data_IF_434900936119
#
_entry.id   IF_434900936119
#
_cell.length_a   1.000
_cell.length_b   1.000
_cell.length_c   1.000
_cell.angle_alpha   90.00
_cell.angle_beta   90.00
_cell.angle_gamma   90.00
#
_symmetry.space_group_name_H-M   'P 1'
#
loop_
_entity.id
_entity.type
_entity.pdbx_description
1 polymer ?
#
# COMPACT_ATOMS: atom_id res chain seq x y z
N UNK A 1 8.63 15.39 -7.49
CA UNK A 1 7.17 14.26 -7.79
C UNK A 1 7.88 13.10 -7.67
N UNK A 2 7.37 12.22 -6.96
CA UNK A 2 7.42 10.62 -6.41
C UNK A 2 8.08 10.25 -7.79
N UNK A 3 6.90 10.82 -9.08
CA UNK A 3 7.75 9.99 -10.11
C UNK A 3 9.31 10.46 -10.80
N UNK A 4 9.12 11.27 -10.30
CA UNK A 4 10.51 11.81 -10.50
C UNK A 4 12.01 11.08 -9.64
N UNK A 5 11.55 10.99 -8.76
CA UNK A 5 12.16 10.24 -7.38
C UNK A 5 12.71 8.62 -8.24
N UNK A 6 11.54 8.12 -8.55
CA UNK A 6 11.28 6.51 -8.92
C UNK A 6 12.60 6.24 -10.26
N UNK A 7 12.42 7.57 -11.34
CA UNK A 7 12.78 7.64 -12.06
C UNK A 7 14.24 7.91 -12.03
N UNK A 8 14.24 8.72 -11.69
CA UNK A 8 16.68 9.15 -10.69
C UNK A 8 17.14 8.35 -10.09
N UNK A 9 16.40 6.96 -9.72
CA UNK A 9 16.76 5.48 -9.02
C UNK A 9 16.88 4.71 -9.90
N UNK A 10 16.73 4.98 -11.52
CA UNK A 10 16.85 4.34 -12.47
C UNK A 10 15.15 3.17 -12.98
N UNK A 11 13.79 3.37 -12.34
CA UNK A 11 13.06 2.31 -12.51
C UNK A 11 12.33 3.09 -13.23
N UNK A 12 11.19 2.35 -13.97
CA UNK A 12 10.81 2.78 -15.22
C UNK A 12 9.33 3.38 -14.52
N UNK A 13 8.57 4.08 -14.76
CA UNK A 13 7.25 4.63 -14.33
C UNK A 13 5.95 4.77 -14.87
N UNK A 14 4.95 3.95 -15.37
CA UNK A 14 4.01 4.03 -15.74
C UNK A 14 2.67 4.72 -14.81
N UNK A 15 1.92 5.75 -15.57
CA UNK A 15 0.82 6.71 -14.70
C UNK A 15 -0.31 5.76 -15.47
N UNK A 16 -1.01 5.39 -14.64
CA UNK A 16 -2.81 5.78 -15.17
C UNK A 16 -3.61 7.26 -14.97
N UNK A 17 -4.48 6.91 -16.37
CA UNK A 17 -5.08 8.47 -15.82
C UNK A 17 -6.80 8.17 -15.63
N UNK A 18 -7.26 8.62 -14.64
CA UNK A 18 -8.70 8.12 -15.09
C UNK A 18 -9.35 9.04 -15.81
N UNK A 19 -10.34 8.25 -16.71
CA UNK A 19 -11.35 8.61 -17.87
C UNK A 19 -12.96 8.99 -16.68
N UNK A 20 -12.49 10.04 -16.42
CA UNK A 20 -13.89 11.12 -16.03
C UNK A 20 -15.35 10.85 -16.86
N UNK A 21 -15.10 10.90 -18.18
CA UNK A 21 -15.95 11.27 -18.55
C UNK A 21 -16.49 9.67 -19.24
N UNK A 22 -15.80 8.68 -19.09
CA UNK A 22 -15.77 7.16 -19.60
C UNK A 22 -17.24 6.22 -18.18
N UNK A 23 -16.66 6.92 -16.88
CA UNK A 23 -17.15 6.54 -15.86
C UNK A 23 -18.24 7.01 -15.70
N UNK A 24 -18.77 8.13 -15.89
CA UNK A 24 -19.92 9.06 -15.38
C UNK A 24 -19.72 9.63 -13.72
N UNK A 25 -20.66 9.79 -13.48
CA UNK A 25 -20.44 10.35 -12.31
C UNK A 25 -19.70 9.54 -11.09
N UNK A 26 -18.70 9.84 -10.37
CA UNK A 26 -18.11 9.37 -9.46
C UNK A 26 -18.97 9.17 -8.16
N UNK A 27 -20.49 9.48 -8.15
CA UNK A 27 -21.06 9.67 -7.22
C UNK A 27 -21.36 8.16 -6.53
N UNK A 28 -20.55 6.96 -6.96
CA UNK A 28 -21.08 5.17 -6.56
C UNK A 28 -19.37 4.97 -6.36
N UNK A 29 -18.41 5.86 -6.42
CA UNK A 29 -17.12 5.57 -6.02
C UNK A 29 -16.79 5.88 -4.69
N UNK A 30 -16.57 4.78 -3.73
CA UNK A 30 -17.12 5.25 -2.32
C UNK A 30 -15.22 6.07 -1.71
N UNK A 31 -14.05 5.76 -2.35
CA UNK A 31 -13.53 6.22 -2.60
C UNK A 31 -12.57 6.38 -4.04
N UNK A 32 -11.74 7.28 -4.06
CA UNK A 32 -11.04 7.40 -5.33
C UNK A 32 -9.74 6.57 -5.69
N UNK A 33 -9.63 6.30 -6.97
CA UNK A 33 -8.75 5.13 -6.43
C UNK A 33 -7.28 5.65 -7.05
N UNK A 34 -6.71 6.20 -5.52
CA UNK A 34 -5.44 6.76 -5.44
C UNK A 34 -4.45 5.39 -5.22
N UNK A 35 -4.96 4.50 -4.72
CA UNK A 35 -4.16 3.09 -4.13
C UNK A 35 -4.21 2.16 -4.77
N UNK A 36 -3.47 2.00 -6.10
CA UNK A 36 -3.10 1.07 -7.09
C UNK A 36 -2.88 -0.62 -6.74
N UNK A 37 -2.67 -0.58 -5.51
CA UNK A 37 -1.86 -1.15 -4.91
C UNK A 37 -3.44 -2.58 -4.07
N UNK A 38 -4.21 -1.29 -3.55
CA UNK A 38 -5.67 -2.31 -3.05
C UNK A 38 -6.31 -3.12 -4.54
N UNK A 39 -6.17 -2.89 -5.38
CA UNK A 39 -6.58 -3.33 -6.52
C UNK A 39 -6.08 -4.40 -7.67
N UNK A 40 -4.45 -4.45 -7.49
CA UNK A 40 -3.75 -4.98 -8.02
C UNK A 40 -2.70 -6.25 -7.52
N UNK A 41 -1.99 -7.00 -7.39
CA UNK A 41 -0.76 -7.65 -6.86
C UNK A 41 -0.62 -8.26 -8.03
N UNK A 42 0.99 -8.30 -8.32
CA UNK A 42 1.75 -9.42 -9.25
C UNK A 42 2.33 -10.20 -8.04
N UNK A 43 1.80 -11.77 -8.96
CA UNK A 43 2.34 -13.01 -8.25
C UNK A 43 3.02 -13.51 -9.48
N UNK A 44 4.45 -13.72 -9.62
CA UNK A 44 4.93 -14.57 -10.59
C UNK A 44 5.24 -13.78 -11.88
N UNK A 45 4.14 -14.12 -13.02
CA UNK A 45 4.06 -13.32 -14.04
C UNK A 45 2.84 -13.06 -14.51
N UNK A 46 1.46 -12.85 -13.42
CA UNK A 46 0.35 -12.59 -13.50
C UNK A 46 0.09 -11.39 -12.88
N UNK A 47 -0.96 -10.60 -13.21
CA UNK A 47 -1.24 -9.11 -12.76
C UNK A 47 -2.70 -9.62 -12.30
N UNK A 48 -3.08 -9.86 -11.03
CA UNK A 48 -4.33 -10.28 -10.14
C UNK A 48 -4.77 -8.83 -10.19
N UNK A 49 -6.02 -8.70 -11.03
CA UNK A 49 -7.34 -7.48 -10.78
C UNK A 49 -8.09 -7.83 -9.58
N UNK A 50 -8.71 -6.93 -9.24
CA UNK A 50 -10.27 -7.07 -8.51
C UNK A 50 -11.33 -6.99 -9.73
N UNK A 51 -12.32 -7.20 -9.51
CA UNK A 51 -13.14 -7.14 -10.54
C UNK A 51 -13.74 -5.96 -10.70
N UNK A 52 -13.81 -4.87 -9.50
CA UNK A 52 -14.14 -3.52 -9.43
C UNK A 52 -12.82 -2.73 -9.55
N UNK A 53 -12.60 -2.11 -10.86
CA UNK A 53 -11.16 -1.59 -10.90
C UNK A 53 -11.67 -0.01 -11.72
N UNK A 54 -12.70 0.55 -11.13
CA UNK A 54 -12.91 1.82 -11.85
C UNK A 54 -11.98 2.98 -11.77
N UNK A 55 -11.40 3.03 -13.41
CA UNK A 55 -10.89 4.44 -13.55
C UNK A 55 -9.40 3.96 -13.89
N UNK A 56 -8.87 2.90 -14.00
CA UNK A 56 -7.33 2.33 -14.31
C UNK A 56 -7.58 1.85 -16.10
N UNK A 57 -8.43 2.95 -16.86
CA UNK A 57 -8.65 2.23 -18.50
C UNK A 57 -7.61 1.86 -19.00
N UNK A 58 -6.54 2.66 -18.51
CA UNK A 58 -4.80 2.73 -19.48
C UNK A 58 -4.18 1.28 -19.31
N UNK A 59 -4.60 1.01 -18.21
CA UNK A 59 -3.28 -0.17 -17.49
C UNK A 59 -3.44 -1.19 -18.43
N UNK A 60 -4.39 -2.14 -19.16
CA UNK A 60 -3.96 -2.96 -20.33
C UNK A 60 -2.86 -2.69 -20.84
N UNK A 61 -2.55 -1.24 -21.86
CA UNK A 61 -1.81 -1.04 -22.28
C UNK A 61 -0.28 -1.15 -21.46
N UNK A 62 -0.24 -0.87 -20.46
CA UNK A 62 1.08 -0.92 -19.05
C UNK A 62 1.26 -2.20 -18.90
N UNK A 63 0.41 -3.43 -18.86
CA UNK A 63 0.55 -4.53 -18.37
C UNK A 63 1.11 -4.92 -19.94
N UNK A 64 1.17 -5.08 -21.08
CA UNK A 64 1.16 -5.48 -21.90
C UNK A 64 2.95 -4.82 -21.96
N UNK A 65 3.32 -3.60 -21.70
CA UNK A 65 4.64 -3.29 -21.43
C UNK A 65 5.18 -3.98 -20.40
N UNK A 66 4.79 -4.47 -19.63
CA UNK A 66 5.34 -5.35 -18.19
C UNK A 66 5.09 -6.82 -18.40
N UNK A 67 5.00 -7.00 -19.78
CA UNK A 67 4.54 -8.78 -20.20
C UNK A 67 3.86 -9.66 -19.32
N UNK A 68 2.88 -8.92 -18.77
CA UNK A 68 2.29 -9.53 -17.45
C UNK A 68 1.03 -10.07 -17.86
N UNK A 69 0.54 -11.34 -17.25
CA UNK A 69 -0.64 -11.99 -17.93
C UNK A 69 -2.24 -11.34 -16.68
N UNK A 70 -3.00 -11.06 -17.13
CA UNK A 70 -4.20 -10.15 -16.52
C UNK A 70 -5.35 -11.14 -15.88
N UNK A 71 -4.85 -11.46 -14.71
CA UNK A 71 -5.98 -12.36 -14.46
C UNK A 71 -7.01 -11.66 -13.05
N UNK A 72 -8.19 -12.13 -13.23
CA UNK A 72 -9.09 -11.71 -12.05
C UNK A 72 -8.75 -12.00 -10.84
N UNK A 73 -9.07 -11.31 -9.83
CA UNK A 73 -9.17 -11.54 -8.54
C UNK A 73 -10.52 -11.18 -8.09
N UNK A 74 -11.20 -12.13 -7.18
CA UNK A 74 -12.39 -11.62 -6.30
C UNK A 74 -12.55 -10.43 -5.70
N UNK A 75 -13.12 -9.32 -6.19
CA UNK A 75 -13.55 -8.30 -5.18
C UNK A 75 -13.46 -7.45 -3.66
N UNK A 76 -13.90 -8.76 -3.23
CA UNK A 76 -13.92 -9.15 -1.75
C UNK A 76 -12.41 -9.15 -1.14
N UNK A 77 -11.15 -9.77 -2.13
CA UNK A 77 -9.94 -9.69 -1.44
C UNK A 77 -8.89 -7.87 -1.88
N UNK A 78 -8.35 -7.71 -0.68
CA UNK A 78 -7.81 -6.39 -0.95
C UNK A 78 -6.16 -6.76 -1.50
N UNK A 79 -5.96 -6.50 -2.18
CA UNK A 79 -4.38 -7.20 -2.91
C UNK A 79 -3.48 -6.30 -1.97
N UNK A 80 -3.85 -4.98 -1.31
CA UNK A 80 -2.55 -4.98 -0.47
C UNK A 80 -2.44 -5.48 0.82
N UNK A 81 -3.47 -6.53 0.99
CA UNK A 81 -3.16 -7.41 2.21
C UNK A 81 -1.96 -8.56 1.68
N UNK A 82 -1.36 -8.78 0.16
CA UNK A 82 -0.48 -9.39 -0.04
C UNK A 82 0.93 -8.92 0.24
N UNK A 83 1.49 -9.48 0.93
CA UNK A 83 3.35 -9.21 0.80
C UNK A 83 3.82 -9.89 0.26
N UNK A 84 4.86 -9.78 -0.93
CA UNK A 84 6.01 -10.90 -1.44
C UNK A 84 7.04 -10.71 -1.30
N UNK A 85 7.74 -11.97 -0.54
CA UNK A 85 9.04 -11.83 -0.71
C UNK A 85 9.61 -13.14 -0.84
N UNK A 86 10.30 -12.61 -2.16
CA UNK A 86 10.63 -13.84 -2.92
C UNK A 86 9.86 -14.74 -3.47
N UNK A 87 9.66 -16.03 -2.62
CA UNK A 87 8.93 -17.27 -3.27
C UNK A 87 7.66 -17.23 -2.19
N UNK A 88 7.82 -16.24 -1.21
CA UNK A 88 6.60 -16.61 0.10
C UNK A 88 5.76 -15.39 -0.12
N UNK A 89 4.71 -15.33 0.18
CA UNK A 89 3.55 -14.57 -0.44
C UNK A 89 3.18 -14.70 1.26
N UNK A 90 2.87 -13.70 2.07
CA UNK A 90 2.16 -13.11 3.54
C UNK A 90 1.20 -12.65 3.17
N UNK A 91 0.03 -13.19 3.12
CA UNK A 91 -1.37 -12.80 2.54
C UNK A 91 -2.54 -12.64 3.93
N UNK A 92 -2.39 -11.16 4.47
CA UNK A 92 -3.52 -10.83 5.56
C UNK A 92 -4.73 -10.84 4.81
N UNK A 93 -5.48 -11.86 5.87
CA UNK A 93 -7.40 -12.23 5.13
C UNK A 93 -8.24 -11.09 6.26
N UNK A 94 -9.06 -10.85 5.33
CA UNK A 94 -10.27 -10.26 6.24
C UNK A 94 -11.31 -11.40 6.75
N UNK A 95 -11.75 -11.32 7.65
CA UNK A 95 -12.55 -12.25 8.46
C UNK A 95 -13.76 -12.29 8.08
N UNK A 96 -14.59 -11.29 7.00
CA UNK A 96 -15.28 -11.31 5.99
C UNK A 96 -15.45 -11.93 4.93
N UNK A 97 -14.23 -12.16 4.23
CA UNK A 97 -14.00 -13.32 3.28
C UNK A 97 -14.13 -14.40 3.30
N UNK A 98 -15.00 -15.04 2.72
CA UNK A 98 -14.88 -17.00 2.94
C UNK A 98 -14.14 -17.56 2.84
N UNK A 99 -13.52 -18.51 3.62
CA UNK A 99 -12.16 -19.60 3.80
C UNK A 99 -12.34 -20.16 2.27
N UNK A 100 -13.38 -20.58 1.84
CA UNK A 100 -13.16 -21.24 0.25
C UNK A 100 -12.79 -20.34 -0.48
N UNK A 101 -13.02 -18.98 -0.68
CA UNK A 101 -12.19 -17.97 -1.34
C UNK A 101 -10.55 -18.12 -1.41
N UNK A 102 -10.37 -17.46 -0.43
CA UNK A 102 -8.97 -17.58 -0.14
C UNK A 102 -8.08 -18.80 -0.38
N UNK A 103 -8.43 -20.44 0.25
CA UNK A 103 -8.57 -21.49 0.14
C UNK A 103 -7.96 -21.88 -1.42
N UNK A 104 -8.85 -21.16 -2.12
CA UNK A 104 -9.02 -21.37 -3.93
C UNK A 104 -7.47 -20.82 -3.90
N UNK A 105 -7.07 -19.36 -3.62
CA UNK A 105 -5.86 -18.89 -4.31
C UNK A 105 -5.05 -18.99 -4.03
N UNK A 106 -4.73 -19.65 -2.35
CA UNK A 106 -3.64 -20.04 -1.79
C UNK A 106 -2.95 -21.25 -2.23
N UNK A 107 -4.31 -22.71 -2.78
CA UNK A 107 -3.93 -23.63 -3.35
C UNK A 107 -2.99 -23.33 -5.25
N UNK A 108 -3.92 -22.72 -5.69
CA UNK A 108 -3.57 -22.24 -6.39
C UNK A 108 -1.85 -21.41 -6.84
N UNK A 109 -1.85 -20.73 -6.02
CA UNK A 109 -0.50 -19.66 -5.92
C UNK A 109 0.86 -21.01 -5.30
N UNK A 110 0.70 -21.86 -4.56
CA UNK A 110 1.37 -23.23 -3.87
C UNK A 110 0.92 -24.02 -4.78
N UNK A 111 0.51 -24.63 -5.59
CA UNK A 111 0.88 -25.04 -7.28
C UNK A 111 1.96 -24.40 -8.14
N UNK A 112 1.60 -23.67 -8.49
CA UNK A 112 2.93 -22.09 -8.77
C UNK A 112 4.23 -22.58 -8.25
N UNK A 113 4.15 -22.92 -6.93
CA UNK A 113 5.67 -23.00 -6.67
C UNK A 113 5.82 -21.76 -5.78
N UNK A 114 4.92 -20.86 -4.92
CA UNK A 114 5.10 -20.20 -4.15
C UNK A 114 4.48 -20.45 -2.39
N UNK A 115 5.17 -19.96 -1.40
CA UNK A 115 4.55 -20.95 -0.12
C UNK A 115 3.65 -19.57 0.68
N UNK A 116 2.43 -19.70 1.03
CA UNK A 116 1.72 -18.81 1.27
C UNK A 116 1.18 -18.88 2.39
N UNK A 117 1.58 -17.77 3.38
CA UNK A 117 1.53 -17.56 4.71
C UNK A 117 0.16 -16.50 4.79
N UNK A 118 -0.81 -17.35 5.40
CA UNK A 118 -2.21 -16.90 5.76
C UNK A 118 -2.00 -16.10 7.56
N UNK A 119 -2.50 -14.86 7.29
CA UNK A 119 -2.52 -14.31 8.63
C UNK A 119 -4.01 -12.76 9.20
N UNK A 120 -3.92 -12.85 10.03
CA UNK A 120 -5.09 -11.81 10.48
C UNK A 120 -5.09 -10.83 11.23
N UNK A 121 -3.93 -9.68 10.87
CA UNK A 121 -3.42 -8.21 11.10
C UNK A 121 -4.23 -7.00 11.17
N UNK A 122 -5.05 -7.20 9.95
CA UNK A 122 -5.55 -5.73 9.87
C UNK A 122 -5.62 -5.83 8.30
N UNK A 123 -5.77 -6.75 7.86
CA UNK A 123 -6.02 -7.20 5.81
C UNK A 123 -5.34 -5.69 5.24
N UNK A 124 -4.49 -5.20 5.51
CA UNK A 124 -3.46 -4.51 4.61
C UNK A 124 -1.92 -4.62 5.77
N UNK A 125 -0.95 -5.51 4.57
CA UNK A 125 0.21 -5.78 5.14
C UNK A 125 1.16 -4.68 5.30
N UNK A 126 0.88 -3.30 4.14
CA UNK A 126 1.46 -2.49 4.12
C UNK A 126 1.88 -1.25 5.14
N UNK A 127 0.05 -1.33 5.79
CA UNK A 127 -0.65 -0.84 6.89
C UNK A 127 0.32 -1.35 8.38
N UNK A 128 1.05 -2.19 7.87
CA UNK A 128 1.74 -2.97 9.13
C UNK A 128 3.32 -3.28 9.11
N UNK A 129 3.11 -3.63 8.54
CA UNK A 129 4.70 -3.62 8.19
C UNK A 129 5.64 -3.53 6.64
N UNK A 130 6.65 -3.16 7.08
CA UNK A 130 7.54 -2.97 5.80
C UNK A 130 8.73 -3.89 5.48
N UNK A 131 8.86 -5.02 4.36
CA UNK A 131 10.17 -5.62 4.24
C UNK A 131 10.97 -4.32 3.72
N UNK A 132 11.77 -4.12 4.41
CA UNK A 132 12.89 -2.86 4.21
C UNK A 132 13.61 -3.22 2.81
N UNK A 133 14.97 -4.60 3.02
CA UNK A 133 15.18 -5.27 2.34
C UNK A 133 15.36 -6.89 3.12
N UNK A 134 15.89 -8.11 2.01
CA UNK A 134 15.93 -9.11 2.50
C UNK A 134 16.72 -9.09 4.53
N UNK A 135 16.03 -9.59 5.35
CA UNK A 135 16.56 -9.84 6.40
C UNK A 135 16.17 -8.80 7.56
N UNK A 136 15.30 -7.53 6.87
CA UNK A 136 15.16 -6.47 7.56
C UNK A 136 13.74 -5.97 7.59
N UNK A 137 13.34 -5.92 8.48
CA UNK A 137 11.74 -5.73 9.08
C UNK A 137 11.24 -4.32 9.69
N UNK A 138 10.37 -3.20 9.29
CA UNK A 138 10.10 -2.61 10.28
C UNK A 138 8.61 -2.46 10.63
N UNK A 139 8.15 -2.37 11.48
CA UNK A 139 7.00 -2.86 11.88
C UNK A 139 6.29 -2.33 12.98
N UNK A 140 5.33 -1.94 12.88
CA UNK A 140 4.33 -1.78 14.68
C UNK A 140 4.08 -2.75 15.43
N UNK A 141 4.51 -1.97 16.87
CA UNK A 141 4.49 -3.12 17.97
C UNK A 141 3.43 -3.74 18.19
N UNK A 142 2.45 -4.11 17.86
CA UNK A 142 1.10 -4.72 18.11
C UNK A 142 1.43 -6.09 17.23
N UNK A 143 1.98 -6.48 16.32
CA UNK A 143 2.47 -7.35 15.27
C UNK A 143 3.80 -8.22 16.46
N UNK A 144 3.61 -8.89 17.35
CA UNK A 144 5.15 -9.49 17.87
C UNK A 144 5.56 -10.86 17.30
N UNK A 145 4.95 -11.60 16.29
CA UNK A 145 5.11 -12.66 15.76
C UNK A 145 6.17 -12.89 14.78
N UNK A 146 6.83 -11.93 14.59
CA UNK A 146 7.83 -11.89 13.23
C UNK A 146 9.24 -13.20 13.68
N UNK A 147 9.23 -13.54 14.71
CA UNK A 147 10.54 -14.77 15.24
C UNK A 147 9.88 -15.94 14.20
N UNK A 148 9.00 -16.36 14.14
CA UNK A 148 8.37 -17.54 13.74
C UNK A 148 7.87 -17.58 12.27
N UNK A 149 7.44 -15.80 12.17
CA UNK A 149 7.38 -15.95 10.31
C UNK A 149 8.11 -15.48 9.71
N UNK A 150 9.25 -15.12 10.16
CA UNK A 150 10.80 -14.06 9.56
C UNK A 150 11.70 -14.50 10.33
N UNK A 151 12.54 -16.11 10.62
CA UNK A 151 13.50 -16.43 11.04
C UNK A 151 14.67 -16.09 10.97
N UNK A 152 15.23 -15.53 11.76
CA UNK A 152 16.22 -14.68 11.64
C UNK A 152 16.33 -13.29 11.31
N UNK A 153 15.32 -12.74 10.79
CA UNK A 153 15.26 -11.64 10.35
C UNK A 153 15.49 -10.61 11.65
N UNK A 154 16.22 -8.94 11.48
CA UNK A 154 16.01 -7.61 11.93
C UNK A 154 14.68 -7.40 12.53
N UNK A 155 14.24 -7.18 13.55
CA UNK A 155 13.00 -6.64 13.22
C UNK A 155 12.91 -5.11 14.07
N UNK A 156 12.81 -3.88 13.50
CA UNK A 156 12.64 -2.73 14.38
C UNK A 156 11.27 -2.59 14.83
N UNK A 157 10.66 -2.44 15.61
CA UNK A 157 8.93 -2.39 16.11
C UNK A 157 8.84 -0.90 16.64
N UNK A 158 8.17 -0.19 15.88
CA UNK A 158 7.23 1.17 16.27
C UNK A 158 6.70 0.93 17.25
N UNK A 159 6.50 2.37 17.98
CA UNK A 159 5.23 2.58 19.14
C UNK A 159 4.10 2.15 18.48
N UNK A 160 3.08 1.41 18.41
CA UNK A 160 1.63 2.06 18.46
C UNK A 160 1.26 3.47 17.91
N UNK A 161 0.12 3.87 17.67
CA UNK A 161 -0.41 4.99 16.94
C UNK A 161 -1.07 5.37 17.76
N UNK A 162 -0.36 7.05 18.18
CA UNK A 162 -1.34 7.47 19.02
C UNK A 162 -2.37 8.00 19.30
N UNK A 163 -3.47 7.85 19.50
CA UNK A 163 -4.94 7.82 19.63
C UNK A 163 -5.29 9.28 20.34
N UNK A 164 -4.25 10.21 20.67
CA UNK A 164 -4.11 11.19 21.36
C UNK A 164 -3.79 12.40 19.98
N UNK A 165 -3.66 11.80 19.35
CA UNK A 165 -3.23 12.84 17.83
C UNK A 165 -4.48 12.78 17.15
N UNK A 166 -5.11 11.47 17.11
CA UNK A 166 -6.42 11.14 16.01
C UNK A 166 -7.60 11.42 16.45
N UNK A 167 -7.95 11.27 18.28
CA UNK A 167 -8.83 12.24 18.86
C UNK A 167 -9.21 13.40 18.37
N UNK A 168 -8.62 14.62 18.17
CA UNK A 168 -9.27 16.31 18.18
C UNK A 168 -9.40 16.04 16.66
N UNK A 169 -8.97 15.01 15.69
CA UNK A 169 -9.70 15.35 14.58
C UNK A 169 -10.87 14.62 14.45
N UNK A 170 -11.00 13.24 14.78
CA UNK A 170 -12.19 12.50 15.08
C UNK A 170 -13.57 13.17 15.41
N UNK A 171 -13.12 14.42 16.45
CA UNK A 171 -13.98 15.26 17.06
C UNK A 171 -14.52 16.26 16.44
N UNK A 172 -12.97 16.60 15.28
CA UNK A 172 -13.66 17.91 14.48
C UNK A 172 -14.93 17.07 13.40
N UNK A 173 -14.41 15.87 12.51
CA UNK A 173 -15.54 15.03 12.01
C UNK A 173 -16.94 14.93 11.98
N UNK A 174 -16.73 14.58 13.33
CA UNK A 174 -18.23 14.39 13.94
C UNK A 174 -18.95 16.01 13.98
N UNK A 175 -18.29 16.50 14.28
CA UNK A 175 -18.86 17.98 14.01
C UNK A 175 -19.07 18.65 12.85
N UNK A 176 -18.44 18.48 11.60
CA UNK A 176 -18.22 19.16 10.14
C UNK A 176 -19.40 18.03 9.39
N UNK A 177 -20.09 17.32 10.20
CA UNK A 177 -21.07 16.31 9.06
C UNK A 177 -20.29 15.77 7.72
N UNK A 178 -19.23 14.94 8.30
CA UNK A 178 -18.78 14.42 6.99
C UNK A 178 -17.62 15.05 5.96
N UNK A 179 -17.50 16.32 6.34
CA UNK A 179 -16.70 17.04 5.52
C UNK A 179 -15.31 16.86 6.20
N UNK A 180 -14.59 17.06 5.31
CA UNK A 180 -12.75 16.64 5.66
C UNK A 180 -12.44 18.46 5.74
N UNK A 181 -10.93 18.20 6.81
CA UNK A 181 -10.25 19.21 7.00
C UNK A 181 -8.81 18.85 6.68
N UNK A 182 -7.72 19.29 5.42
CA UNK A 182 -6.64 19.61 5.28
C UNK A 182 -5.84 20.46 5.61
N UNK A 183 -5.26 20.36 6.67
CA UNK A 183 -4.14 21.49 7.50
C UNK A 183 -4.18 22.29 6.39
N UNK A 184 -4.04 23.30 6.97
CA UNK A 184 -3.43 24.79 5.74
C UNK A 184 -4.50 25.06 4.67
N UNK A 185 -5.50 23.68 4.48
CA UNK A 185 -6.23 24.40 3.33
C UNK A 185 -7.83 24.45 3.77
N UNK A 186 -7.82 24.67 5.04
CA UNK A 186 -9.12 25.54 5.66
C UNK A 186 -10.27 25.86 4.85
N UNK A 187 -9.69 26.84 4.12
CA UNK A 187 -10.14 28.10 3.19
C UNK A 187 -10.16 28.29 1.97
N UNK A 188 -9.47 26.87 1.26
CA UNK A 188 -9.43 26.07 -0.08
C UNK A 188 -10.41 26.35 -0.62
N UNK A 189 -11.60 26.82 -1.03
CA UNK A 189 -12.90 26.34 -1.68
C UNK A 189 -13.07 25.45 -2.87
N UNK A 190 -12.16 25.35 -3.89
CA UNK A 190 -11.91 24.74 -4.64
C UNK A 190 -11.90 23.29 -4.32
N UNK A 191 -10.90 23.02 -3.27
CA UNK A 191 -10.60 21.52 -2.69
C UNK A 191 -12.25 21.32 -1.64
N UNK A 192 -12.62 22.61 -1.01
CA UNK A 192 -14.01 22.32 -0.06
C UNK A 192 -14.89 21.59 -0.86
N UNK A 193 -15.47 22.68 -2.21
CA UNK A 193 -16.16 22.04 -3.18
C UNK A 193 -15.86 20.52 -4.01
N UNK A 194 -14.50 20.29 -4.04
CA UNK A 194 -13.79 19.58 -4.72
C UNK A 194 -14.93 17.72 -3.87
N UNK A 195 -14.73 17.81 -2.39
CA UNK A 195 -14.96 17.27 -1.72
C UNK A 195 -16.55 16.81 -1.12
N UNK A 196 -16.82 18.09 -1.43
CA UNK A 196 -18.53 17.86 -0.99
C UNK A 196 -19.09 17.45 -2.37
N UNK A 197 -18.59 17.38 -3.21
CA UNK A 197 -19.28 16.94 -4.70
C UNK A 197 -18.77 15.53 -5.06
N UNK A 198 -17.22 14.93 -4.76
CA UNK A 198 -17.44 13.77 -4.92
C UNK A 198 -16.96 12.82 -3.84
N UNK A 199 -16.55 13.46 -2.77
CA UNK A 199 -15.91 12.49 -1.75
C UNK A 199 -16.81 12.95 -0.28
N UNK A 200 -18.24 12.87 -0.31
CA UNK A 200 -18.82 13.81 0.86
C UNK A 200 -18.89 12.98 1.92
N UNK A 201 -18.66 11.84 1.49
CA UNK A 201 -18.50 10.44 2.79
C UNK A 201 -16.80 10.40 2.80
N UNK A 202 -16.26 10.67 2.38
CA UNK A 202 -15.10 10.94 2.78
C UNK A 202 -14.19 11.51 3.78
N UNK A 203 -13.74 11.26 4.38
CA UNK A 203 -13.09 12.01 5.57
C UNK A 203 -11.20 11.93 5.85
N UNK A 204 -11.31 13.46 5.67
CA UNK A 204 -9.93 13.42 5.35
C UNK A 204 -8.79 12.79 6.67
N UNK A 205 -7.52 12.71 6.40
CA UNK A 205 -6.72 11.78 6.93
C UNK A 205 -5.53 12.76 7.97
N UNK A 206 -5.52 11.83 9.19
CA UNK A 206 -4.57 12.01 10.28
C UNK A 206 -3.21 11.66 10.29
N UNK A 207 -1.77 12.57 10.85
CA UNK A 207 -0.56 11.83 10.98
C UNK A 207 -0.66 10.81 11.71
N UNK A 208 -0.24 9.30 11.15
CA UNK A 208 -0.29 8.29 11.85
C UNK A 208 1.16 7.27 11.66
N UNK A 209 1.48 6.48 12.21
CA UNK A 209 2.67 5.77 12.85
C UNK A 209 2.69 4.84 11.47
N UNK A 210 1.77 4.54 10.96
CA UNK A 210 1.26 3.58 9.50
C UNK A 210 2.60 5.08 8.13
N UNK A 211 2.45 5.76 8.40
CA UNK A 211 3.25 6.25 7.57
C UNK A 211 4.89 6.07 7.54
N UNK A 212 5.22 5.47 8.68
CA UNK A 212 6.48 5.10 8.97
C UNK A 212 7.37 3.41 8.90
N UNK A 213 5.76 2.93 8.32
CA UNK A 213 5.64 1.44 7.37
C UNK A 213 5.60 1.19 6.04
N UNK A 214 4.51 2.57 5.86
CA UNK A 214 4.15 2.33 4.33
C UNK A 214 5.11 3.19 3.51
N UNK A 215 6.05 2.55 3.36
CA UNK A 215 7.31 2.45 2.47
C UNK A 215 7.59 1.93 1.07
N UNK A 216 7.79 2.40 0.19
CA UNK A 216 8.66 2.08 -0.84
C UNK A 216 9.98 1.60 -1.24
N UNK A 217 10.55 0.30 -0.86
CA UNK A 217 11.18 -0.14 -1.32
C UNK A 217 11.70 -0.14 -3.02
N UNK A 218 13.27 0.34 -3.20
CA UNK A 218 13.02 0.11 -4.41
C UNK A 218 14.33 -0.82 -5.30
N UNK A 219 15.24 -0.60 -4.45
CA UNK A 219 16.23 -1.92 -4.27
C UNK A 219 16.62 -2.47 -2.87
N UNK A 220 17.15 -3.39 -2.57
CA UNK A 220 18.13 -3.72 -1.85
C UNK A 220 18.82 -2.43 -0.71
N UNK A 221 19.52 -1.35 -0.98
CA UNK A 221 19.65 -0.67 -0.82
C UNK A 221 19.16 1.45 -0.63
N UNK A 222 18.26 1.32 -1.00
CA UNK A 222 17.37 2.20 -1.63
C UNK A 222 15.47 1.93 -0.98
N UNK A 223 15.42 3.03 -0.40
CA UNK A 223 13.88 3.10 0.14
C UNK A 223 13.52 4.58 0.22
N UNK A 224 11.85 4.42 -0.27
CA UNK A 224 11.30 5.58 -0.16
C UNK A 224 10.34 5.42 0.65
N UNK A 225 10.77 7.08 1.45
CA UNK A 225 9.89 7.60 2.70
C UNK A 225 8.66 8.34 2.66
N UNK A 226 7.68 8.15 3.57
CA UNK A 226 6.51 9.37 3.44
C UNK A 226 7.22 10.60 4.52
N UNK A 227 8.02 10.36 5.37
CA UNK A 227 8.33 11.32 6.28
C UNK A 227 9.51 10.69 6.80
N UNK A 228 10.32 11.69 7.73
CA UNK A 228 11.63 11.62 8.35
C UNK A 228 10.86 10.87 10.22
N UNK A 229 11.54 9.66 10.11
CA UNK A 229 11.74 9.14 11.43
C UNK A 229 13.04 8.59 11.93
N UNK A 230 13.55 9.66 13.31
CA UNK A 230 14.54 9.07 13.41
C UNK A 230 15.37 7.45 13.51
N UNK A 231 14.29 7.09 14.62
CA UNK A 231 14.14 5.40 14.49
C UNK A 231 14.78 4.89 13.55
N UNK A 232 14.10 4.98 12.85
CA UNK A 232 13.60 4.13 11.26
C UNK A 232 14.95 4.21 10.60
N UNK A 233 15.36 5.81 10.48
CA UNK A 233 16.77 6.02 10.03
C UNK A 233 17.48 5.52 10.88
N UNK A 234 17.86 5.77 11.77
CA UNK A 234 19.24 5.14 12.39
C UNK A 234 19.29 3.23 12.31
N UNK A 235 17.85 2.90 12.23
CA UNK A 235 18.05 1.15 11.82
C UNK A 235 18.48 1.34 10.29
N UNK A 236 18.16 2.10 9.16
CA UNK A 236 18.38 2.16 8.20
C UNK A 236 20.40 2.15 7.68
N UNK A 237 20.53 3.41 8.39
CA UNK A 237 21.72 3.30 8.60
C UNK A 237 23.10 2.23 8.70
N UNK A 238 21.97 1.26 10.10
CA UNK A 238 22.73 0.06 10.37
C UNK A 238 22.59 -1.23 9.85
N UNK A 239 21.75 -1.07 9.08
CA UNK A 239 21.47 -1.63 7.57
C UNK A 239 22.45 -1.19 6.70
N UNK A 240 22.31 -0.04 6.06
CA UNK A 240 23.43 0.13 4.84
C UNK A 240 21.99 0.74 4.06
N UNK A 241 21.12 1.16 4.35
CA UNK A 241 19.81 1.74 3.29
C UNK A 241 19.93 2.86 3.30
N UNK A 242 19.87 3.28 1.91
CA UNK A 242 19.76 5.19 2.17
C UNK A 242 18.48 4.90 1.93
N UNK A 243 17.66 6.32 2.54
CA UNK A 243 16.14 6.44 2.13
C UNK A 243 16.09 7.89 1.76
N UNK A 244 15.24 8.04 0.90
CA UNK A 244 14.81 9.42 0.35
C UNK A 244 13.30 9.72 0.54
N UNK A 245 13.48 10.96 1.38
CA UNK A 245 12.39 11.16 1.98
C UNK A 245 11.43 11.77 0.78
N UNK A 246 10.32 11.75 0.55
CA UNK A 246 9.12 11.78 -0.39
C UNK A 246 8.31 13.23 0.47
N UNK A 247 8.65 14.70 0.31
CA UNK A 247 7.58 15.55 1.07
C UNK A 247 6.11 15.58 0.49
N UNK A 248 5.16 14.52 0.78
CA UNK A 248 3.79 14.66 0.00
C UNK A 248 2.65 15.77 0.53
N UNK A 249 3.09 16.28 -0.52
CA UNK A 249 2.00 17.94 0.05
C UNK A 249 0.53 17.80 0.45
N UNK A 250 -0.11 16.46 0.27
CA UNK A 250 -1.22 16.20 0.72
C UNK A 250 -1.09 14.16 1.03
N UNK A 251 -0.41 14.53 1.66
CA UNK A 251 0.07 13.27 2.58
C UNK A 251 -1.17 12.55 3.60
N UNK A 252 -1.82 13.25 4.07
CA UNK A 252 -2.59 12.95 5.26
C UNK A 252 -4.03 13.00 4.60
N UNK A 253 -4.38 13.55 3.50
CA UNK A 253 -5.79 13.41 2.11
C UNK A 253 -5.97 12.02 2.22
N UNK A 254 -4.87 11.23 1.58
CA UNK A 254 -5.46 9.80 0.50
C UNK A 254 -5.27 8.74 1.40
N UNK A 255 -5.15 8.97 2.57
CA UNK A 255 -5.46 7.56 3.11
C UNK A 255 -4.56 5.89 3.09
N UNK A 256 -3.15 7.03 2.96
CA UNK A 256 -2.10 6.26 2.15
C UNK A 256 -0.53 6.62 1.86
N UNK A 257 0.25 6.01 2.15
CA UNK A 257 1.87 6.32 1.88
C UNK A 257 2.05 6.13 0.58
N UNK A 258 3.77 6.11 0.34
CA UNK A 258 4.16 6.35 -1.02
C UNK A 258 3.69 4.43 -1.35
N UNK A 259 3.94 3.40 -0.31
CA UNK A 259 3.50 2.43 -1.14
C UNK A 259 2.14 1.90 -1.93
N UNK A 260 1.13 2.70 -0.79
CA UNK A 260 -0.39 2.65 -1.54
C UNK A 260 -0.67 2.94 -2.56
N UNK A 261 0.03 4.35 -2.38
CA UNK A 261 -0.13 4.85 -4.04
C UNK A 261 0.52 4.54 -5.09
N UNK A 262 1.40 3.28 -5.53
CA UNK A 262 2.35 2.36 -5.77
C UNK A 262 2.09 1.22 -6.30
N UNK A 263 2.33 0.57 -7.62
CA UNK A 263 2.53 -0.84 -7.39
C UNK A 263 3.15 -1.28 -8.61
N UNK A 264 4.19 -2.45 -8.22
CA UNK A 264 5.59 -2.64 -8.73
C UNK A 264 4.68 -3.87 -9.97
N UNK A 265 5.03 -3.22 -11.17
CA UNK A 265 4.59 -4.27 -12.42
C UNK A 265 5.60 -5.32 -12.79
N UNK A 266 6.78 -5.11 -12.09
CA UNK A 266 8.19 -5.98 -12.22
C UNK A 266 9.27 -5.57 -11.69
N UNK A 267 10.01 -6.71 -11.12
CA UNK A 267 10.68 -6.62 -9.74
C UNK A 267 11.92 -7.85 -10.51
N UNK A 268 13.02 -7.07 -10.48
CA UNK A 268 14.33 -8.47 -10.50
C UNK A 268 14.28 -9.03 -9.55
N UNK A 269 14.52 -10.92 -9.45
CA UNK A 269 14.77 -11.70 -8.65
C UNK A 269 13.08 -12.53 -8.60
N UNK A 270 12.61 -13.71 -9.02
CA UNK A 270 11.34 -13.89 -8.72
C UNK A 270 11.09 -14.75 -7.84
N UNK A 271 11.44 -15.70 -7.51
CA UNK A 271 11.43 -17.05 -6.67
C UNK A 271 12.64 -17.10 -5.46
N UNK A 272 12.93 -16.03 -5.26
CA UNK A 272 14.23 -16.52 -4.26
C UNK A 272 13.93 -17.07 -2.66
N UNK A 273 14.44 -17.98 -2.37
CA UNK A 273 14.06 -18.74 -1.36
C UNK A 273 14.96 -18.28 -0.13
N UNK A 274 14.35 -17.15 0.59
CA UNK A 274 14.72 -16.51 1.96
C UNK A 274 14.57 -17.49 3.17
N UNK A 275 14.31 -18.39 3.16
CA UNK A 275 13.93 -19.25 4.70
C UNK A 275 13.77 -20.35 4.57
N UNK A 276 14.59 -20.54 3.40
CA UNK A 276 15.11 -22.59 3.27
C UNK A 276 14.39 -23.40 2.77
#
# INVERSE_FOLDING_TARGET
TLEGIIKNAGVATYRSFLDIDKYGSLKNIFRPPTCPRDHFAVIGEKLYCGERVPGYANILTQIDRANLELTSISGKISTAGICRVGKDLWWDIDSTVPESLYSKYKQKWEQEGFRVHLSFRGYHNDAVFCVVRPGCIVSLREIQEYKNEFPGWDVLYLPDQSWDKVSPFLEMKDKVGGSWWLKGEEHNDQLIQFVNTWLHDWVGYVEETVFDVNMLSIDQNTIICNNYNKEVFDYFKKHKVDPIVFNFRHRYFWDGGVHCITQDLYREGKMEDYFG
#
